data_IF_903490058810
#
_entry.id   IF_903490058810
#
_cell.length_a   1.000
_cell.length_b   1.000
_cell.length_c   1.000
_cell.angle_alpha   90.00
_cell.angle_beta   90.00
_cell.angle_gamma   90.00
#
_symmetry.space_group_name_H-M   'P 1'
#
loop_
_entity.id
_entity.type
_entity.pdbx_description
1 polymer ?
#
# COMPACT_ATOMS: atom_id res chain seq x y z
N UNK A 1 9.45 -10.20 4.59
CA UNK A 1 9.81 -11.32 3.24
C UNK A 1 10.16 -10.72 2.53
N UNK A 2 10.95 -11.31 1.38
CA UNK A 2 12.00 -11.02 0.69
C UNK A 2 11.82 -11.10 -1.08
N UNK A 3 10.51 -11.82 -1.25
CA UNK A 3 10.17 -12.45 -2.44
C UNK A 3 8.92 -11.85 -2.71
N UNK A 4 9.14 -10.42 -3.73
CA UNK A 4 7.55 -9.61 -4.02
C UNK A 4 6.31 -10.26 -4.21
N UNK A 5 6.52 -11.39 -4.90
CA UNK A 5 5.28 -11.99 -5.22
C UNK A 5 4.31 -13.16 -4.46
N UNK A 6 5.46 -13.49 -3.23
CA UNK A 6 4.80 -13.96 -2.09
C UNK A 6 4.09 -12.81 -1.30
N UNK A 7 4.78 -11.79 -0.91
CA UNK A 7 4.13 -10.59 -0.48
C UNK A 7 2.85 -10.07 -0.72
N UNK A 8 3.44 -9.60 -2.20
CA UNK A 8 2.04 -9.21 -2.98
C UNK A 8 0.57 -10.27 -2.79
N UNK A 9 0.99 -11.28 -3.00
CA UNK A 9 -0.29 -11.68 -2.56
C UNK A 9 -0.67 -12.50 -1.37
N UNK A 10 0.04 -12.33 -0.21
CA UNK A 10 -0.06 -12.66 1.05
C UNK A 10 -0.79 -10.96 1.52
N UNK A 11 -0.32 -9.44 1.06
CA UNK A 11 -1.39 -8.67 1.20
C UNK A 11 -3.17 -8.73 0.91
N UNK A 12 -2.87 -9.27 -0.44
CA UNK A 12 -4.19 -9.63 -1.25
C UNK A 12 -5.20 -10.48 -0.07
N UNK A 13 -4.49 -11.63 -0.15
CA UNK A 13 -5.02 -12.66 0.76
C UNK A 13 -5.35 -12.26 2.07
N UNK A 14 -4.47 -11.56 3.11
CA UNK A 14 -4.85 -11.03 4.41
C UNK A 14 -5.81 -9.99 4.00
N UNK A 15 -5.52 -9.12 3.26
CA UNK A 15 -7.09 -7.94 3.02
C UNK A 15 -8.34 -8.28 2.69
N UNK A 16 -8.36 -9.84 2.10
CA UNK A 16 -9.50 -10.35 2.00
C UNK A 16 -9.96 -10.66 2.90
N UNK A 17 -9.18 -11.87 3.73
CA UNK A 17 -9.64 -11.94 5.09
C UNK A 17 -10.15 -11.35 5.93
N UNK A 18 -9.48 -10.28 5.89
CA UNK A 18 -10.21 -8.85 7.22
C UNK A 18 -10.81 -8.36 7.20
N UNK A 19 -11.35 -8.71 5.42
CA UNK A 19 -12.57 -8.03 4.99
C UNK A 19 -13.99 -8.89 5.29
N UNK A 20 -13.50 -10.28 4.84
CA UNK A 20 -14.71 -11.17 4.99
C UNK A 20 -15.21 -11.19 6.59
N UNK A 21 -14.47 -11.41 7.57
CA UNK A 21 -14.68 -12.03 9.02
C UNK A 21 -13.96 -10.95 10.38
N UNK A 22 -14.03 -10.92 11.08
CA UNK A 22 -13.75 -9.98 12.30
C UNK A 22 -12.55 -11.13 12.61
N UNK A 23 -12.70 -12.00 12.76
CA UNK A 23 -11.61 -13.20 13.16
C UNK A 23 -10.61 -13.32 12.45
N UNK A 24 -10.64 -13.48 10.92
CA UNK A 24 -9.92 -12.55 9.73
C UNK A 24 -9.00 -11.26 10.03
N UNK A 25 -9.83 -10.63 10.53
CA UNK A 25 -9.16 -9.50 10.95
C UNK A 25 -8.11 -9.28 12.02
N UNK A 26 -8.66 -10.02 12.93
CA UNK A 26 -7.53 -10.47 13.93
C UNK A 26 -6.53 -11.23 13.98
N UNK A 27 -7.18 -12.48 12.92
CA UNK A 27 -5.97 -13.27 12.24
C UNK A 27 -4.29 -12.69 11.57
N UNK A 28 -5.04 -11.99 10.71
CA UNK A 28 -4.25 -10.90 9.63
C UNK A 28 -3.39 -9.88 10.61
N UNK A 29 -3.89 -9.56 11.89
CA UNK A 29 -3.19 -8.62 12.74
C UNK A 29 -2.28 -9.10 13.45
N UNK A 30 -2.33 -10.63 13.68
CA UNK A 30 -1.24 -11.56 14.57
C UNK A 30 -0.46 -11.85 14.05
N UNK A 31 -0.44 -12.37 12.29
CA UNK A 31 -0.16 -12.73 11.30
C UNK A 31 0.96 -11.55 10.97
N UNK A 32 0.33 -10.56 11.42
CA UNK A 32 1.13 -9.48 10.77
C UNK A 32 2.55 -8.57 12.11
N UNK A 33 1.75 -9.54 13.19
CA UNK A 33 2.73 -9.59 14.24
C UNK A 33 4.35 -10.46 14.43
N UNK A 34 3.82 -11.49 13.87
CA UNK A 34 4.53 -12.83 13.99
C UNK A 34 5.44 -12.47 12.60
N UNK A 35 5.36 -11.88 10.92
CA UNK A 35 5.91 -12.10 10.31
C UNK A 35 6.40 -10.64 9.72
N UNK A 36 5.35 -9.88 10.04
CA UNK A 36 5.57 -8.32 9.59
C UNK A 36 6.47 -7.74 10.18
N UNK A 37 6.58 -7.70 11.57
CA UNK A 37 6.92 -6.69 12.61
C UNK A 37 8.34 -6.09 12.22
N UNK A 38 9.39 -6.45 11.63
CA UNK A 38 10.51 -6.51 11.68
C UNK A 38 10.39 -5.44 10.37
N UNK A 39 9.86 -5.28 9.40
CA UNK A 39 10.10 -4.32 8.07
C UNK A 39 9.00 -3.35 7.98
N UNK A 40 8.32 -2.49 9.16
CA UNK A 40 7.22 -1.83 9.02
C UNK A 40 7.68 0.03 8.66
N UNK A 41 7.42 0.40 8.52
CA UNK A 41 7.58 1.98 7.83
C UNK A 41 7.05 2.77 8.95
N UNK A 42 6.10 2.12 9.35
CA UNK A 42 5.63 3.03 10.93
C UNK A 42 6.99 3.39 11.52
N UNK A 43 7.43 4.39 11.63
CA UNK A 43 9.06 4.65 12.48
C UNK A 43 8.35 5.59 13.06
N UNK A 44 7.40 6.41 12.63
CA UNK A 44 7.15 7.60 13.72
C UNK A 44 5.61 7.48 14.02
N UNK A 45 5.44 7.51 15.51
CA UNK A 45 4.29 8.07 15.75
C UNK A 45 3.06 8.30 14.90
N UNK A 46 3.04 10.00 14.38
CA UNK A 46 2.65 10.62 13.58
C UNK A 46 2.13 10.09 12.55
N UNK A 47 2.55 9.29 11.97
CA UNK A 47 2.42 8.48 10.59
C UNK A 47 1.37 6.92 11.21
N UNK A 48 1.43 6.28 12.19
CA UNK A 48 0.34 5.42 12.67
C UNK A 48 -1.04 6.55 12.91
N UNK A 49 -0.65 7.24 13.56
CA UNK A 49 -2.01 8.25 13.67
C UNK A 49 -2.66 8.77 12.64
N UNK A 50 -2.24 9.16 11.56
CA UNK A 50 -2.39 9.58 10.69
C UNK A 50 -2.95 8.48 9.71
N UNK A 51 -2.58 6.73 9.61
CA UNK A 51 -2.91 5.84 9.23
C UNK A 51 -4.49 5.57 9.99
N UNK A 52 -4.43 5.66 11.15
CA UNK A 52 -5.74 4.83 12.41
C UNK A 52 -6.59 6.23 12.20
N UNK A 53 -6.44 7.65 11.55
CA UNK A 53 -7.54 8.51 11.78
C UNK A 53 -8.64 8.18 10.88
N UNK A 54 -8.53 7.81 9.72
CA UNK A 54 -9.29 7.74 8.55
C UNK A 54 -10.20 6.07 8.92
N UNK A 55 -9.77 5.15 9.57
CA UNK A 55 -10.83 4.40 10.25
C UNK A 55 -11.91 4.79 11.33
N UNK A 56 -10.79 5.55 12.05
CA UNK A 56 -11.63 6.28 13.43
C UNK A 56 -12.69 6.75 12.99
N UNK A 57 -12.78 7.82 12.24
CA UNK A 57 -13.69 9.01 11.41
C UNK A 57 -14.58 8.14 10.73
N UNK A 58 -14.61 7.42 9.62
CA UNK A 58 -15.33 6.19 9.27
C UNK A 58 -16.03 5.81 10.46
N UNK A 59 -15.52 4.60 11.21
CA UNK A 59 -15.92 4.06 12.31
C UNK A 59 -16.62 5.06 13.10
N UNK A 60 -16.48 6.25 13.58
CA UNK A 60 -17.53 6.98 14.27
C UNK A 60 -18.76 7.27 13.44
N UNK A 61 -18.59 7.63 11.96
CA UNK A 61 -19.61 7.93 11.37
C UNK A 61 -20.76 6.20 11.07
N UNK A 62 -20.11 5.32 11.00
CA UNK A 62 -20.87 4.51 10.98
C UNK A 62 -21.32 3.82 12.03
N UNK A 63 -20.80 4.07 13.45
CA UNK A 63 -21.77 3.55 14.72
C UNK A 63 -22.86 5.11 14.95
N UNK A 64 -23.00 6.47 14.32
CA UNK A 64 -23.37 6.97 14.56
C UNK A 64 -24.74 6.77 13.07
N UNK A 65 -24.67 6.00 12.05
CA UNK A 65 -25.38 5.26 11.04
C UNK A 65 -26.07 4.30 11.97
N UNK A 66 -25.67 3.81 12.69
CA UNK A 66 -26.29 2.81 13.60
C UNK A 66 -26.21 0.93 13.09
N UNK A 67 -24.70 1.13 12.85
CA UNK A 67 -23.82 -0.05 11.86
C UNK A 67 -23.15 -0.11 13.27
N UNK A 68 -22.48 -1.52 13.14
CA UNK A 68 -21.21 -2.00 13.57
C UNK A 68 -19.55 -1.34 13.45
N UNK A 69 -19.59 -0.20 13.87
CA UNK A 69 -18.11 0.58 13.79
C UNK A 69 -17.42 -0.32 14.35
N UNK A 70 -17.19 -0.55 15.23
CA UNK A 70 -16.24 -1.07 15.80
C UNK A 70 -15.67 -2.60 15.22
N UNK A 71 -16.26 -3.02 14.35
CA UNK A 71 -15.88 -4.22 13.49
C UNK A 71 -15.74 -3.40 12.19
N UNK A 72 -16.02 -2.19 11.95
CA UNK A 72 -15.30 -1.99 10.38
C UNK A 72 -13.84 -1.46 10.74
N UNK A 73 -13.89 -0.39 12.25
CA UNK A 73 -12.58 -0.10 12.34
C UNK A 73 -11.86 -0.56 12.42
N UNK A 74 -11.87 -2.31 12.78
CA UNK A 74 -10.67 -3.62 13.30
C UNK A 74 -10.53 -4.00 11.56
N UNK A 75 -11.64 -3.96 11.22
CA UNK A 75 -11.07 -4.54 9.86
C UNK A 75 -10.10 -3.77 8.57
N UNK A 76 -11.08 -2.34 8.74
CA UNK A 76 -10.07 -1.45 7.86
C UNK A 76 -8.50 -1.58 8.29
N UNK A 77 -8.46 -1.16 9.86
CA UNK A 77 -6.91 -1.22 10.57
C UNK A 77 -6.60 -1.90 10.12
N UNK A 78 -7.01 -3.29 10.07
CA UNK A 78 -5.94 -4.45 9.44
C UNK A 78 -5.46 -4.66 8.29
N UNK A 79 -6.13 -4.20 7.56
CA UNK A 79 -6.24 -3.70 5.39
C UNK A 79 -5.03 -2.49 5.57
N UNK A 80 -5.06 -1.27 6.15
CA UNK A 80 -4.43 -0.35 6.11
C UNK A 80 -2.46 -0.74 6.94
N UNK A 81 -2.33 -1.53 8.14
CA UNK A 81 -1.35 -1.97 8.83
C UNK A 81 -0.62 -3.34 7.51
N UNK A 82 -1.96 -4.12 7.19
CA UNK A 82 -0.80 -4.77 5.94
C UNK A 82 -0.32 -4.30 4.65
N UNK A 83 -1.15 -3.43 4.60
CA UNK A 83 -0.72 -2.29 3.07
C UNK A 83 0.37 -1.68 3.16
N UNK A 84 0.60 -0.87 4.44
CA UNK A 84 1.56 -0.12 5.07
C UNK A 84 2.54 -1.31 5.14
N UNK A 85 3.20 -2.70 5.84
CA UNK A 85 3.85 -3.03 5.77
C UNK A 85 3.99 -3.62 4.21
N UNK A 86 3.56 -3.82 3.17
CA UNK A 86 3.87 -3.97 1.79
C UNK A 86 4.94 -2.86 1.41
N UNK A 87 4.12 -1.96 1.40
CA UNK A 87 4.94 -0.93 1.18
C UNK A 87 6.26 -0.31 1.67
N UNK A 88 6.53 -0.75 2.95
CA UNK A 88 7.55 -0.53 3.74
C UNK A 88 9.03 -1.82 3.51
N UNK A 89 8.72 -2.87 2.77
CA UNK A 89 9.69 -3.93 2.76
C UNK A 89 10.26 -3.62 1.39
N UNK A 90 9.81 -2.34 0.41
CA UNK A 90 10.45 -2.27 -0.85
C UNK A 90 11.49 -2.12 -1.36
N UNK A 91 12.08 -2.39 -2.25
CA UNK A 91 13.20 -1.79 -3.21
C UNK A 91 12.94 -1.66 -4.34
N UNK A 92 14.21 -0.70 -5.05
CA UNK A 92 13.81 -0.31 -6.40
C UNK A 92 14.15 -1.42 -6.87
N UNK A 93 12.94 -1.05 -8.49
CA UNK A 93 12.87 -2.01 -9.44
C UNK A 93 11.77 -2.86 -9.11
N UNK A 94 11.30 -3.21 -7.53
CA UNK A 94 10.66 -4.70 -7.68
C UNK A 94 8.97 -3.85 -8.41
N UNK A 95 8.22 -3.02 -8.70
CA UNK A 95 7.28 -3.10 -9.69
C UNK A 95 7.38 -3.44 -11.10
N UNK A 96 8.80 -3.13 -11.29
CA UNK A 96 9.27 -3.11 -12.66
C UNK A 96 8.93 -5.00 -12.63
N UNK A 97 9.38 -5.49 -11.62
CA UNK A 97 10.00 -7.63 -11.74
C UNK A 97 8.40 -7.99 -11.17
N UNK A 98 7.68 -7.44 -10.55
CA UNK A 98 6.02 -7.83 -10.37
C UNK A 98 5.13 -7.27 -11.36
N UNK A 99 5.81 -6.04 -12.30
CA UNK A 99 4.95 -5.96 -13.49
C UNK A 99 4.86 -6.71 -14.51
N UNK A 100 6.20 -7.32 -14.63
CA UNK A 100 6.68 -8.19 -15.59
C UNK A 100 6.26 -9.58 -15.01
N UNK A 101 6.44 -10.07 -14.06
CA UNK A 101 5.90 -11.45 -13.85
C UNK A 101 4.80 -11.61 -13.73
N UNK A 102 3.47 -10.35 -13.43
CA UNK A 102 1.78 -10.56 -13.55
C UNK A 102 1.47 -10.32 -15.14
N UNK A 103 1.53 -9.62 -16.01
CA UNK A 103 1.34 -9.17 -16.78
C UNK A 103 2.21 -9.27 -18.35
N UNK A 104 3.44 -9.96 -17.96
CA UNK A 104 3.97 -10.42 -18.96
C UNK A 104 5.30 -9.49 -19.57
N UNK A 105 5.89 -9.80 -20.93
CA UNK A 105 7.12 -8.74 -21.00
C UNK A 105 7.10 -7.37 -21.64
N UNK A 106 5.63 -7.71 -22.50
CA UNK A 106 5.69 -6.13 -23.16
C UNK A 106 4.81 -5.22 -22.13
N UNK A 107 3.46 -5.58 -21.85
CA UNK A 107 2.71 -4.34 -21.00
C UNK A 107 2.82 -4.47 -19.55
N UNK A 108 3.66 -5.80 -19.06
CA UNK A 108 3.88 -5.85 -17.82
C UNK A 108 5.00 -5.11 -17.82
N UNK A 109 5.99 -4.90 -18.75
CA UNK A 109 6.86 -3.60 -18.34
C UNK A 109 6.79 -2.55 -18.35
N UNK A 110 6.00 -2.00 -19.09
CA UNK A 110 4.93 -0.75 -19.50
C UNK A 110 4.58 -0.80 -17.80
N UNK A 111 3.59 -1.11 -17.21
CA UNK A 111 2.93 -0.97 -16.35
C UNK A 111 3.78 -0.75 -15.11
N UNK A 112 4.51 -2.01 -14.81
CA UNK A 112 5.78 -2.22 -13.69
C UNK A 112 6.70 -0.66 -13.99
N UNK A 113 6.98 -0.31 -15.03
CA UNK A 113 8.03 0.74 -14.90
C UNK A 113 7.48 2.20 -14.62
N UNK A 114 5.72 2.43 -15.32
CA UNK A 114 5.31 3.49 -14.63
C UNK A 114 5.27 3.84 -13.42
N UNK A 115 4.73 2.01 -13.01
CA UNK A 115 4.90 1.89 -11.63
C UNK A 115 5.90 2.46 -10.43
N UNK A 116 7.32 2.42 -11.08
CA UNK A 116 8.15 1.98 -10.57
C UNK A 116 8.74 4.10 -10.64
N UNK A 117 8.26 4.20 -11.63
CA UNK A 117 8.67 5.93 -12.15
C UNK A 117 7.83 6.78 -10.97
N UNK A 118 6.43 6.12 -10.89
CA UNK A 118 5.39 6.95 -10.07
C UNK A 118 5.76 7.18 -9.01
N UNK A 119 6.60 5.64 -8.28
CA UNK A 119 7.36 5.69 -6.99
C UNK A 119 8.05 6.47 -6.33
N UNK A 120 9.16 6.53 -7.74
CA UNK A 120 10.33 7.45 -7.48
C UNK A 120 10.10 8.56 -7.31
N UNK A 121 8.99 9.43 -8.37
CA UNK A 121 8.53 10.41 -7.86
C UNK A 121 7.75 10.74 -6.61
N UNK A 122 7.09 10.12 -6.17
CA UNK A 122 6.77 10.45 -4.56
C UNK A 122 8.16 10.96 -3.84
N UNK A 123 8.66 10.12 -3.86
CA UNK A 123 9.84 9.97 -2.98
C UNK A 123 10.41 11.23 -3.11
N UNK A 124 10.63 11.34 -4.28
CA UNK A 124 11.39 13.36 -4.79
C UNK A 124 10.19 14.35 -4.32
N UNK A 125 9.02 14.21 -4.45
CA UNK A 125 7.99 14.83 -4.13
C UNK A 125 7.88 14.96 -2.52
N UNK A 126 8.29 14.51 -1.83
CA UNK A 126 8.31 14.31 -0.51
C UNK A 126 9.12 14.96 -0.37
N UNK A 127 10.93 14.85 -0.38
CA UNK A 127 11.79 15.60 0.22
C UNK A 127 11.37 16.88 -0.84
N UNK A 128 10.65 17.12 -1.77
CA UNK A 128 10.97 18.87 -2.22
C UNK A 128 10.09 19.44 -1.11
N UNK A 129 8.66 18.73 -1.09
CA UNK A 129 7.86 19.73 0.41
C UNK A 129 8.95 20.29 1.39
N UNK A 130 9.16 19.08 1.66
CA UNK A 130 10.33 19.21 3.03
C UNK A 130 11.31 20.20 2.71
N UNK A 131 11.41 20.69 1.81
CA UNK A 131 12.70 22.12 1.23
C UNK A 131 11.89 22.77 1.26
N UNK A 132 10.76 23.27 0.53
CA UNK A 132 9.49 23.95 0.03
C UNK A 132 9.36 24.63 1.98
N UNK A 133 8.88 23.78 2.58
CA UNK A 133 8.67 23.68 3.93
C UNK A 133 9.89 24.72 4.97
N UNK A 134 11.25 24.55 4.50
CA UNK A 134 12.12 24.67 5.13
C UNK A 134 12.12 26.41 4.89
N UNK A 135 12.21 25.89 3.29
CA UNK A 135 12.62 27.81 2.54
C UNK A 135 11.41 28.34 3.08
N UNK A 136 9.90 28.45 3.15
CA UNK A 136 8.97 29.49 3.85
C UNK A 136 9.16 29.59 5.25
N UNK A 137 9.82 28.71 6.12
CA UNK A 137 10.00 29.05 7.51
C UNK A 137 11.27 30.15 7.49
N UNK A 138 11.97 30.08 6.76
CA UNK A 138 13.79 30.53 6.39
C UNK A 138 12.70 32.03 5.81
N UNK A 139 11.66 32.30 5.42
CA UNK A 139 11.51 33.79 4.84
C UNK A 139 10.02 34.56 5.72
N UNK A 140 10.30 34.04 7.12
CA UNK A 140 9.72 34.10 7.97
C UNK A 140 8.20 34.34 8.29
N UNK A 141 7.53 33.72 6.99
CA UNK A 141 6.21 33.04 6.80
C UNK A 141 5.93 31.87 7.12
N UNK A 142 4.45 31.49 7.74
CA UNK A 142 3.82 30.24 7.99
C UNK A 142 3.41 29.84 7.12
N UNK A 143 2.70 28.37 6.68
CA UNK A 143 2.07 27.86 5.54
C UNK A 143 0.65 28.67 5.55
N UNK A 144 0.22 28.99 5.15
CA UNK A 144 -0.89 29.83 4.95
C UNK A 144 -1.43 29.32 4.00
N UNK A 145 -3.31 28.93 4.20
CA UNK A 145 -4.01 28.20 2.99
C UNK A 145 -3.94 28.66 1.57
N UNK A 146 -3.81 30.33 1.61
CA UNK A 146 -3.39 30.87 0.43
C UNK A 146 -2.48 30.88 0.02
N UNK A 147 -1.27 30.42 0.46
CA UNK A 147 0.12 30.09 -0.05
C UNK A 147 0.19 29.06 -0.64
N UNK A 148 -0.76 27.98 -0.21
CA UNK A 148 -1.21 26.89 -0.86
C UNK A 148 -1.13 26.32 -2.40
N UNK A 149 -1.85 26.92 -3.26
CA UNK A 149 -2.00 26.99 -4.52
C UNK A 149 -1.03 27.35 -5.15
N UNK A 150 0.46 28.24 -5.10
CA UNK A 150 1.42 28.58 -5.18
C UNK A 150 2.27 27.90 -4.72
N UNK A 151 2.58 27.33 -3.97
CA UNK A 151 3.33 25.96 -3.42
C UNK A 151 2.76 24.68 -4.53
N UNK A 152 1.78 24.34 -4.78
CA UNK A 152 1.69 22.84 -5.32
C UNK A 152 1.37 23.30 -6.83
N UNK A 153 1.59 24.36 -7.48
CA UNK A 153 1.71 24.66 -8.76
C UNK A 153 3.16 24.75 -8.99
N UNK A 154 3.88 25.48 -8.38
CA UNK A 154 5.40 25.45 -8.35
C UNK A 154 5.90 23.86 -8.71
N UNK A 155 5.43 22.95 -7.42
CA UNK A 155 5.75 21.24 -7.35
C UNK A 155 5.49 20.75 -8.64
N UNK A 156 4.38 21.32 -8.75
CA UNK A 156 3.81 20.42 -10.09
C UNK A 156 4.37 20.75 -11.77
N UNK A 157 4.89 22.29 -11.47
CA UNK A 157 5.27 22.70 -12.61
C UNK A 157 7.03 22.08 -12.38
N UNK A 158 7.65 21.65 -11.93
CA UNK A 158 9.00 20.94 -11.66
C UNK A 158 8.92 19.61 -11.60
N UNK A 159 7.54 18.71 -11.03
CA UNK A 159 7.51 17.56 -11.48
C UNK A 159 7.41 17.55 -13.42
N UNK A 160 6.30 17.91 -13.56
CA UNK A 160 6.33 18.03 -15.52
C UNK A 160 7.77 18.43 -16.11
N UNK A 161 8.96 19.06 -15.55
CA UNK A 161 9.62 19.26 -16.51
C UNK A 161 11.37 17.73 -16.08
N UNK A 162 10.73 17.72 -15.15
CA UNK A 162 11.61 16.43 -14.36
C UNK A 162 10.99 14.97 -15.38
N UNK A 163 9.65 14.79 -15.70
CA UNK A 163 8.79 13.74 -16.10
C UNK A 163 9.43 14.18 -17.61
N UNK A 164 9.71 15.30 -18.36
CA UNK A 164 10.10 15.59 -19.50
C UNK A 164 11.51 14.71 -19.96
N UNK A 165 12.41 15.01 -19.03
CA UNK A 165 13.52 15.01 -19.18
C UNK A 165 13.99 13.35 -18.79
N UNK A 166 12.67 12.78 -17.85
CA UNK A 166 13.14 11.39 -17.80
C UNK A 166 12.59 10.75 -19.84
N UNK A 167 11.52 11.22 -19.54
CA UNK A 167 11.32 10.52 -21.12
C UNK A 167 12.24 11.14 -21.96
N UNK A 168 13.15 12.35 -22.26
CA UNK A 168 14.22 12.34 -23.40
C UNK A 168 14.94 11.10 -23.06
N UNK A 169 15.73 10.91 -21.79
CA UNK A 169 16.37 9.72 -21.74
C UNK A 169 15.70 8.08 -21.92
N UNK A 170 14.78 7.99 -22.00
CA UNK A 170 14.26 6.65 -21.99
C UNK A 170 14.10 6.47 -23.74
N UNK A 171 13.69 7.64 -24.43
CA UNK A 171 13.70 7.49 -25.85
C UNK A 171 15.08 7.62 -26.29
N UNK A 172 15.76 8.47 -26.16
CA UNK A 172 17.44 7.86 -26.33
C UNK A 172 17.97 6.69 -25.97
N UNK A 173 17.34 6.24 -24.90
CA UNK A 173 17.41 4.41 -24.83
C UNK A 173 17.10 3.55 -25.92
N UNK A 174 16.43 4.02 -27.17
CA UNK A 174 15.42 3.44 -27.63
C UNK A 174 14.17 2.45 -26.65
N UNK A 175 13.83 2.97 -25.56
CA UNK A 175 12.55 2.83 -25.28
C UNK A 175 11.38 3.60 -25.73
N UNK A 176 10.53 3.06 -27.06
CA UNK A 176 9.17 3.61 -27.68
C UNK A 176 7.79 2.84 -26.85
N UNK A 177 8.46 1.34 -26.57
CA UNK A 177 7.04 0.42 -26.27
C UNK A 177 7.44 -1.05 -25.86
N UNK A 178 6.67 -1.09 -24.42
CA UNK A 178 7.78 -2.31 -24.12
C UNK A 178 8.73 -2.42 -24.01
N UNK A 179 9.11 -3.50 -23.47
CA UNK A 179 10.59 -3.98 -22.96
C UNK A 179 10.75 -5.45 -22.52
N UNK A 180 11.95 -5.73 -21.80
CA UNK A 180 11.78 -7.23 -21.47
C UNK A 180 12.94 -6.51 -20.17
N UNK A 181 12.53 -7.47 -19.27
CA UNK A 181 13.47 -7.39 -18.26
C UNK A 181 13.27 -9.60 -17.48
N UNK A 182 14.43 -9.49 -17.27
CA UNK A 182 14.50 -11.01 -16.83
C UNK A 182 14.49 -10.63 -14.78
N UNK A 183 13.09 -10.67 -14.77
CA UNK A 183 13.07 -10.80 -12.97
C UNK A 183 13.75 -11.88 -12.59
N UNK A 184 14.80 -11.64 -11.54
CA UNK A 184 15.31 -12.45 -10.20
C UNK A 184 14.46 -12.80 -8.99
N UNK A 185 14.07 -13.03 -8.56
CA UNK A 185 13.38 -13.74 -7.45
C UNK A 185 14.05 -14.19 -6.27
N UNK A 186 14.49 -13.90 -5.16
CA UNK A 186 14.63 -14.95 -4.23
C UNK A 186 13.66 -15.25 -3.06
N UNK A 187 13.16 -16.26 -3.13
CA UNK A 187 12.39 -16.93 -2.10
C UNK A 187 12.88 -18.04 -0.97
N UNK A 188 13.39 -17.20 0.23
CA UNK A 188 13.50 -17.98 1.03
C UNK A 188 12.48 -18.74 1.87
N UNK A 189 12.95 -20.02 2.46
CA UNK A 189 11.93 -21.15 3.56
C UNK A 189 11.12 -20.18 4.32
N UNK A 190 11.28 -19.43 4.93
CA UNK A 190 10.25 -18.62 5.40
C UNK A 190 9.24 -17.60 5.10
N UNK A 191 9.69 -16.90 4.03
CA UNK A 191 8.26 -16.65 2.96
C UNK A 191 7.60 -17.83 2.82
N UNK A 192 7.62 -18.61 2.13
CA UNK A 192 7.03 -19.99 1.89
C UNK A 192 6.10 -20.09 3.00
N UNK A 193 6.67 -20.27 3.85
CA UNK A 193 5.92 -21.08 5.39
C UNK A 193 4.84 -19.33 6.10
N UNK A 194 5.05 -18.57 5.90
CA UNK A 194 4.45 -17.32 5.95
C UNK A 194 3.19 -17.43 4.94
N UNK A 195 3.40 -17.16 3.56
CA UNK A 195 2.70 -17.77 2.63
C UNK A 195 1.63 -18.73 3.04
N UNK A 196 2.20 -20.05 3.30
CA UNK A 196 1.62 -20.92 3.48
C UNK A 196 0.01 -20.76 4.62
N UNK A 197 0.77 -19.59 6.17
CA UNK A 197 0.10 -19.36 6.89
C UNK A 197 -1.15 -18.15 6.35
N UNK A 198 -0.67 -17.12 5.25
CA UNK A 198 -1.79 -16.70 5.70
C UNK A 198 -3.07 -17.38 4.20
N UNK A 199 -2.96 -18.04 3.54
CA UNK A 199 -3.42 -18.98 3.05
C UNK A 199 -4.88 -19.85 4.10
N UNK A 200 -4.03 -20.26 5.26
CA UNK A 200 -4.88 -20.61 6.22
C UNK A 200 -5.76 -19.65 7.38
N UNK A 201 -5.20 -18.28 7.23
CA UNK A 201 -5.72 -17.58 7.58
C UNK A 201 -7.01 -17.29 6.49
N UNK A 202 -7.03 -16.97 5.38
CA UNK A 202 -7.82 -16.91 4.28
C UNK A 202 -9.14 -17.69 4.47
N UNK A 203 -8.78 -18.95 4.93
CA UNK A 203 -9.55 -20.18 4.83
C UNK A 203 -10.26 -20.61 6.19
N UNK A 204 -9.47 -19.92 7.49
CA UNK A 204 -10.40 -19.95 8.74
C UNK A 204 -11.41 -18.64 8.63
N UNK A 205 -10.95 -17.63 8.18
CA UNK A 205 -11.83 -16.34 7.38
C UNK A 205 -13.21 -16.80 6.83
N UNK A 206 -13.08 -17.81 6.08
CA UNK A 206 -14.23 -18.08 5.41
C UNK A 206 -14.87 -19.14 5.65
N UNK A 207 -14.54 -19.95 7.16
CA UNK A 207 -15.53 -20.95 7.79
C UNK A 207 -15.65 -20.05 9.35
N UNK A 208 -15.12 -18.95 9.11
CA UNK A 208 -15.94 -17.99 10.42
C UNK A 208 -16.58 -16.84 9.70
N UNK A 209 -16.71 -16.42 8.77
CA UNK A 209 -17.59 -15.56 8.04
C UNK A 209 -18.75 -15.73 8.84
N UNK A 210 -18.63 -13.83 8.99
CA UNK A 210 -20.11 -13.74 9.52
C UNK A 210 -21.40 -13.34 8.07
N UNK A 211 -20.62 -13.22 7.47
CA UNK A 211 -21.34 -13.70 5.63
C UNK A 211 -22.02 -15.05 5.78
N UNK A 212 -21.94 -16.11 6.10
CA UNK A 212 -22.42 -17.18 6.27
C UNK A 212 -23.78 -17.39 7.25
N UNK A 213 -23.13 -16.66 8.78
CA UNK A 213 -23.83 -16.59 10.26
C UNK A 213 -24.86 -15.94 9.93
N UNK A 214 -25.28 -14.89 9.06
CA UNK A 214 -26.31 -13.87 9.10
C UNK A 214 -27.37 -14.78 7.73
N UNK A 215 -27.06 -15.72 6.93
CA UNK A 215 -27.86 -16.23 6.27
C UNK A 215 -28.47 -17.75 6.51
N UNK A 216 -27.43 -18.00 7.63
CA UNK A 216 -28.27 -19.15 8.22
C UNK A 216 -29.42 -18.94 9.57
N UNK A 217 -29.61 -17.48 9.91
CA UNK A 217 -30.83 -17.37 11.01
C UNK A 217 -31.69 -16.53 10.28
N UNK A 218 -32.31 -16.46 9.28
CA UNK A 218 -33.57 -16.18 8.37
C UNK A 218 -34.09 -17.94 8.22
N UNK A 219 -33.80 -18.69 8.55
CA UNK A 219 -34.95 -20.11 7.93
C UNK A 219 -34.57 -21.02 9.67
N UNK A 220 -35.26 -20.93 10.87
CA UNK A 220 -36.20 -21.60 11.43
C UNK A 220 -37.16 -20.56 12.24
N UNK A 221 -38.61 -21.24 11.71
CA UNK A 221 -39.49 -20.38 12.16
C UNK A 221 -39.82 -20.48 14.15
#
# INVERSE_FOLDING_TARGET
>A
MQDPRIRLLATVILSAAAWVSLAGAILSLIWWMIFGKAQTSIRTIRSLILILLVPVVMGLAAIWSGEDGFSYIIRITAILIIASWMYAGRYPGELLDVGVWLFGNKTGFDLGLIGELSMSSLEVLARETNRVSVAIRQKGKRLSPTMIPAVFSGVVIRQLQLAQERAVVLTLRGYTSGGTHCPVFVSPLKDRIAGAFCCAVLLFSLIAGDFFIISGSTFIV
#
